data_IF_741447603826
#
_entry.id   IF_741447603826
#
_cell.length_a   1.000
_cell.length_b   1.000
_cell.length_c   1.000
_cell.angle_alpha   90.00
_cell.angle_beta   90.00
_cell.angle_gamma   90.00
#
_symmetry.space_group_name_H-M   'P 1'
#
loop_
_entity.id
_entity.type
_entity.pdbx_description
1 polymer ?
#
# COMPACT_ATOMS: atom_id res chain seq x y z
N UNK A 1 7.81 -24.73 -12.09
CA UNK A 1 7.44 -24.17 -11.03
C UNK A 1 6.39 -23.63 -11.17
N UNK A 2 5.49 -23.41 -10.73
CA UNK A 2 4.29 -22.36 -10.68
C UNK A 2 5.11 -21.22 -10.29
N UNK A 3 4.87 -19.93 -10.81
CA UNK A 3 5.28 -18.23 -10.29
C UNK A 3 4.62 -18.06 -9.20
N UNK A 4 3.62 -19.17 -8.84
CA UNK A 4 3.16 -18.38 -7.42
C UNK A 4 2.67 -19.73 -6.68
N UNK A 5 2.81 -20.10 -5.14
CA UNK A 5 2.75 -20.89 -4.60
C UNK A 5 0.83 -21.20 -4.37
N UNK A 6 0.50 -21.75 -3.67
CA UNK A 6 -0.49 -22.69 -2.58
C UNK A 6 -0.98 -21.45 -1.97
N UNK A 7 0.05 -21.21 -1.13
CA UNK A 7 -0.08 -20.46 0.34
C UNK A 7 -0.54 -18.79 -0.56
N UNK A 8 0.23 -18.88 -1.29
CA UNK A 8 -0.08 -17.21 -2.12
C UNK A 8 -1.59 -16.94 -2.58
N UNK A 9 -1.90 -18.29 -2.98
CA UNK A 9 -3.35 -18.66 -3.61
C UNK A 9 -4.55 -18.00 -2.12
N UNK A 10 -3.80 -19.02 -1.19
CA UNK A 10 -4.95 -18.76 0.13
C UNK A 10 -5.41 -17.39 0.71
N UNK A 11 -3.61 -16.98 0.88
CA UNK A 11 -3.62 -15.42 1.18
C UNK A 11 -4.18 -14.37 0.41
N UNK A 12 -4.41 -14.62 -0.85
CA UNK A 12 -5.65 -13.88 -1.40
C UNK A 12 -6.91 -13.56 -1.63
N UNK A 13 -7.51 -15.25 -1.57
CA UNK A 13 -8.88 -15.47 -0.89
C UNK A 13 -8.89 -15.14 0.59
N UNK A 14 -8.19 -15.25 1.45
CA UNK A 14 -8.14 -14.79 3.00
C UNK A 14 -8.84 -12.93 2.60
N UNK A 15 -7.74 -12.34 1.96
CA UNK A 15 -8.06 -10.86 1.91
C UNK A 15 -9.48 -10.45 1.54
N UNK A 16 -9.94 -11.49 0.05
CA UNK A 16 -10.71 -11.27 -0.74
C UNK A 16 -12.13 -11.08 0.47
N UNK A 17 -11.97 -12.68 1.04
CA UNK A 17 -13.24 -12.58 2.25
C UNK A 17 -13.32 -11.50 2.92
N UNK A 18 -12.20 -11.21 3.95
CA UNK A 18 -12.39 -10.76 4.96
C UNK A 18 -13.42 -9.29 3.94
N UNK A 19 -12.67 -8.87 3.18
CA UNK A 19 -13.75 -7.23 1.97
C UNK A 19 -14.79 -7.86 1.78
N UNK A 20 -14.95 -9.73 1.18
CA UNK A 20 -16.67 -9.82 1.02
C UNK A 20 -17.90 -10.14 1.75
N UNK A 21 -17.18 -9.83 3.50
CA UNK A 21 -18.53 -10.36 3.99
C UNK A 21 -19.35 -9.39 4.63
N UNK A 22 -19.04 -8.09 3.27
CA UNK A 22 -20.25 -7.51 3.91
C UNK A 22 -20.59 -6.75 2.78
N UNK A 23 -21.81 -6.76 1.78
CA UNK A 23 -22.25 -6.22 0.24
C UNK A 23 -23.21 -5.04 1.17
N UNK A 24 -22.76 -4.46 1.59
CA UNK A 24 -23.31 -3.11 1.77
C UNK A 24 -22.47 -1.44 1.56
N UNK A 25 -21.34 -1.75 0.55
CA UNK A 25 -20.39 -0.80 0.03
C UNK A 25 -21.14 -0.69 -0.98
N UNK A 26 -21.46 0.74 -1.46
CA UNK A 26 -21.65 1.27 -2.80
C UNK A 26 -20.70 0.91 -3.80
N UNK A 27 -20.46 1.83 -4.95
CA UNK A 27 -18.94 1.59 -5.86
C UNK A 27 -17.46 2.30 -5.23
N UNK A 28 -18.07 2.28 -3.70
CA UNK A 28 -16.77 2.94 -3.29
C UNK A 28 -15.99 1.75 -3.14
N UNK A 29 -14.74 1.81 -3.99
CA UNK A 29 -13.68 0.96 -3.64
C UNK A 29 -12.66 1.14 -2.04
N UNK A 30 -12.46 -0.54 -1.35
CA UNK A 30 -12.07 -0.19 0.09
C UNK A 30 -10.65 0.12 -0.20
N UNK A 31 -9.89 1.31 0.19
CA UNK A 31 -8.58 1.22 0.58
C UNK A 31 -7.89 0.13 1.44
N UNK A 32 -8.54 -0.34 2.15
CA UNK A 32 -8.16 -1.23 2.74
C UNK A 32 -7.70 -2.69 2.01
N UNK A 33 -8.73 -3.54 0.84
CA UNK A 33 -7.94 -4.14 0.35
C UNK A 33 -6.75 -4.20 -0.73
N UNK A 34 -6.41 -2.60 -0.79
CA UNK A 34 -5.31 -2.26 -1.37
C UNK A 34 -4.02 -2.86 -0.53
N UNK A 35 -4.35 -2.18 0.54
CA UNK A 35 -2.85 -1.77 1.33
C UNK A 35 -2.85 -3.93 1.87
N UNK A 36 -3.60 -4.73 2.01
CA UNK A 36 -3.22 -6.06 2.44
C UNK A 36 -2.94 -6.12 1.18
N UNK A 37 -3.26 -5.97 -0.02
CA UNK A 37 -2.22 -6.90 -1.29
C UNK A 37 -0.86 -5.91 -1.35
N UNK A 38 -0.93 -4.98 -1.02
CA UNK A 38 0.57 -4.62 -0.89
C UNK A 38 1.74 -5.41 0.58
N UNK A 39 1.10 -5.33 1.36
CA UNK A 39 1.65 -6.16 2.50
C UNK A 39 2.13 -7.93 1.64
N UNK A 40 1.45 -8.65 1.52
CA UNK A 40 1.83 -9.99 0.22
C UNK A 40 2.02 -9.66 -0.61
N UNK A 41 2.13 -8.72 -1.29
CA UNK A 41 3.13 -8.73 -2.42
C UNK A 41 4.76 -8.43 -2.57
N UNK A 42 4.54 -7.28 -1.44
CA UNK A 42 5.91 -6.98 -0.53
C UNK A 42 6.58 -8.59 0.00
N UNK A 43 5.84 -9.15 0.32
CA UNK A 43 6.19 -10.44 1.24
C UNK A 43 6.99 -11.37 0.43
N UNK A 44 6.09 -11.73 -1.14
CA UNK A 44 6.69 -12.52 -2.01
C UNK A 44 7.65 -12.07 -2.74
N UNK A 45 7.60 -11.06 -2.72
CA UNK A 45 8.64 -9.91 -3.83
C UNK A 45 9.12 -9.25 -3.38
N UNK A 46 10.29 -9.04 -2.35
CA UNK A 46 10.48 -8.40 -1.80
C UNK A 46 11.55 -7.64 -2.06
N UNK A 47 11.53 -6.06 -2.09
CA UNK A 47 13.45 -5.38 -2.49
C UNK A 47 14.58 -5.98 -2.23
N UNK A 48 15.45 -6.52 -3.47
CA UNK A 48 16.40 -7.16 -3.21
C UNK A 48 17.40 -6.14 -4.19
N UNK A 49 18.42 -6.99 -3.68
CA UNK A 49 20.01 -6.03 -5.08
C UNK A 49 19.81 -7.14 -5.18
N UNK A 50 19.87 -6.95 -6.95
CA UNK A 50 20.66 -8.31 -7.82
C UNK A 50 22.03 -9.03 -7.22
N UNK A 51 22.68 -8.28 -6.99
CA UNK A 51 24.38 -8.70 -6.91
C UNK A 51 24.40 -9.09 -6.23
N UNK A 52 23.43 -8.73 -4.61
CA UNK A 52 24.12 -8.74 -3.07
C UNK A 52 23.21 -9.59 -2.80
N UNK A 53 21.93 -10.16 -2.82
CA UNK A 53 20.99 -10.76 -2.27
C UNK A 53 19.91 -10.44 -1.09
N UNK A 54 20.93 -10.30 0.29
CA UNK A 54 19.56 -10.15 0.84
C UNK A 54 19.47 -8.33 1.40
N UNK A 55 19.98 -7.63 0.62
CA UNK A 55 20.28 -6.12 1.11
C UNK A 55 19.00 -5.52 0.29
N UNK A 56 18.06 -4.73 1.02
CA UNK A 56 16.80 -4.05 0.56
C UNK A 56 17.30 -2.19 0.09
N UNK A 57 18.60 -1.98 0.36
CA UNK A 57 18.98 -0.72 -0.19
C UNK A 57 20.31 -0.48 -0.64
N UNK A 58 20.44 0.16 -1.72
CA UNK A 58 21.73 0.60 -2.52
C UNK A 58 22.87 0.92 -1.81
N UNK A 59 23.85 0.15 -0.99
CA UNK A 59 25.20 0.77 -0.92
C UNK A 59 26.49 1.21 -1.80
N UNK A 60 26.30 0.34 -3.32
CA UNK A 60 26.83 0.59 -4.10
C UNK A 60 26.61 0.78 -5.69
N UNK A 61 27.27 1.31 -5.98
CA UNK A 61 26.58 1.55 -7.65
C UNK A 61 26.42 0.27 -8.28
N UNK A 62 26.84 -0.59 -7.73
CA UNK A 62 26.44 -1.83 -8.96
C UNK A 62 25.46 -2.47 -8.26
N UNK A 63 24.68 -2.08 -7.14
CA UNK A 63 23.55 -2.80 -6.48
C UNK A 63 22.23 -2.47 -7.55
N UNK A 64 21.97 -3.37 -8.19
CA UNK A 64 20.17 -2.77 -8.98
C UNK A 64 19.04 -3.23 -8.08
N UNK A 65 18.70 -2.37 -6.43
CA UNK A 65 17.32 -3.07 -6.69
C UNK A 65 16.55 -3.45 -7.35
N UNK A 66 15.27 -4.26 -7.20
CA UNK A 66 14.56 -5.13 -7.96
C UNK A 66 13.54 -5.57 -6.87
N UNK A 67 12.55 -5.85 -7.21
CA UNK A 67 11.18 -6.01 -6.72
C UNK A 67 10.03 -5.73 -6.80
N UNK A 68 9.05 -5.70 -5.82
CA UNK A 68 7.80 -5.16 -5.72
C UNK A 68 7.69 -3.75 -5.34
N UNK A 69 7.32 -2.94 -5.59
CA UNK A 69 7.01 -1.16 -5.37
C UNK A 69 6.13 -1.32 -4.67
N UNK A 70 5.70 -0.81 -3.28
CA UNK A 70 4.50 -0.87 -2.58
C UNK A 70 3.71 0.56 -2.78
N UNK A 71 4.91 1.68 -2.74
CA UNK A 71 4.03 2.94 -3.11
C UNK A 71 3.62 3.17 -4.64
N UNK A 72 3.82 2.36 -5.69
CA UNK A 72 3.86 2.73 -7.28
C UNK A 72 2.33 1.72 -7.16
N UNK A 73 1.98 0.89 -6.32
CA UNK A 73 1.14 -0.31 -6.42
C UNK A 73 -0.22 0.92 -5.81
N UNK A 74 0.28 1.59 -5.14
CA UNK A 74 -0.55 2.45 -4.29
C UNK A 74 -1.45 3.38 -4.45
N UNK A 75 0.11 3.48 -5.49
CA UNK A 75 -0.80 5.32 -6.09
C UNK A 75 -1.35 4.47 -7.73
N UNK A 76 -0.99 3.66 -8.26
CA UNK A 76 -1.89 2.75 -8.89
C UNK A 76 -3.51 2.18 -8.68
N UNK A 77 -3.03 2.49 -7.58
CA UNK A 77 -4.92 2.08 -6.85
C UNK A 77 -5.29 3.15 -6.77
N UNK A 78 -4.86 4.46 -6.85
CA UNK A 78 -5.35 6.16 -6.43
C UNK A 78 -5.57 6.37 -4.54
N UNK A 79 -3.83 5.62 -4.27
CA UNK A 79 -4.36 5.50 -2.84
C UNK A 79 -2.57 6.62 -2.67
N UNK A 80 -2.43 7.51 -3.13
CA UNK A 80 -1.78 8.22 -2.71
C UNK A 80 -1.21 8.00 -0.80
N UNK A 81 0.21 7.83 -0.94
CA UNK A 81 0.58 8.17 0.66
C UNK A 81 0.15 9.42 1.05
N UNK A 82 -0.72 9.42 1.79
CA UNK A 82 -0.88 11.32 1.89
C UNK A 82 0.72 11.76 2.66
N UNK A 83 0.42 12.66 1.07
CA UNK A 83 1.88 13.82 1.38
C UNK A 83 1.06 14.61 2.62
N UNK A 84 2.23 14.91 4.03
CA UNK A 84 1.27 15.48 4.68
C UNK A 84 0.87 17.14 3.83
N UNK A 85 -0.40 16.93 3.46
CA UNK A 85 -0.66 18.36 3.39
C UNK A 85 0.43 19.47 3.91
N UNK A 86 1.08 20.60 3.09
CA UNK A 86 1.87 21.65 3.80
C UNK A 86 0.66 22.50 4.69
N UNK A 87 -0.78 22.56 5.02
CA UNK A 87 -1.28 22.88 5.64
C UNK A 87 -1.72 21.88 7.24
N UNK A 88 -1.13 21.03 7.09
CA UNK A 88 -0.60 20.04 8.13
C UNK A 88 0.36 19.73 8.82
N UNK A 89 1.23 21.13 8.92
CA UNK A 89 2.60 21.55 9.46
C UNK A 89 2.25 21.05 10.50
N UNK A 90 2.93 19.76 11.03
CA UNK A 90 2.93 19.45 12.94
C UNK A 90 3.44 20.55 13.30
N UNK A 91 2.38 21.30 14.29
CA UNK A 91 2.17 22.37 14.85
C UNK A 91 0.90 22.74 15.70
N UNK A 92 0.42 21.73 16.65
CA UNK A 92 -0.67 22.09 18.03
C UNK A 92 -0.61 21.13 18.83
N UNK A 93 -0.21 21.05 19.90
CA UNK A 93 0.22 20.00 21.11
C UNK A 93 -1.57 19.86 22.27
N UNK A 94 -2.20 20.55 21.37
CA UNK A 94 -3.78 20.76 22.36
C UNK A 94 -4.69 20.36 21.34
N UNK A 95 -5.38 19.06 21.24
CA UNK A 95 -6.83 18.99 21.33
C UNK A 95 -7.15 17.57 19.94
N UNK A 96 -7.89 16.83 19.99
CA UNK A 96 -8.43 15.82 19.61
C UNK A 96 -9.10 16.14 17.96
N UNK A 97 -8.00 15.43 17.05
CA UNK A 97 -8.89 15.63 15.45
C UNK A 97 -10.16 15.58 15.27
N UNK A 98 -10.89 16.41 15.73
CA UNK A 98 -12.45 15.90 14.88
C UNK A 98 -12.55 17.38 14.42
N UNK A 99 -12.68 17.20 12.75
CA UNK A 99 -13.57 18.13 12.10
C UNK A 99 -13.54 17.36 10.68
N UNK A 100 -13.99 16.66 9.87
CA UNK A 100 -14.37 16.38 8.64
C UNK A 100 -13.99 17.16 7.29
N UNK A 101 -12.98 16.69 6.72
CA UNK A 101 -12.40 16.96 5.11
C UNK A 101 -13.72 17.08 4.52
N UNK A 102 -14.35 18.56 3.85
CA UNK A 102 -15.56 17.85 3.17
C UNK A 102 -14.74 19.28 1.62
N UNK A 103 -14.75 18.60 0.74
CA UNK A 103 -14.13 19.45 -0.33
C UNK A 103 -15.16 20.58 -1.22
N UNK A 104 -14.64 21.64 -1.31
CA UNK A 104 -15.09 22.61 -1.44
C UNK A 104 -15.43 22.37 -3.03
N UNK A 105 -17.26 22.64 -3.97
CA UNK A 105 -17.61 22.47 -4.80
C UNK A 105 -17.14 23.64 -5.28
N UNK A 106 -16.66 23.94 -6.28
CA UNK A 106 -16.34 25.37 -7.32
C UNK A 106 -17.79 25.00 -8.15
N UNK A 107 -18.37 26.24 -8.40
CA UNK A 107 -19.41 26.96 -9.18
C UNK A 107 -18.76 27.08 -10.79
#
# INVERSE_FOLDING_TARGET
MSRYTKEHYEDVARILRKYYSGISYGPDYSPGIARDFVDLFAADNPKRCTFHGEHDTGYSEDCKITGFDPKQFLEACGLESAQPDPRCEVGSHDGPCTSACVPERRD
#
